data_IF_915673541686
#
_entry.id   IF_915673541686
#
_cell.length_a   1.000
_cell.length_b   1.000
_cell.length_c   1.000
_cell.angle_alpha   90.00
_cell.angle_beta   90.00
_cell.angle_gamma   90.00
#
_symmetry.space_group_name_H-M   'P 1'
#
loop_
_entity.id
_entity.type
_entity.pdbx_description
1 polymer ?
#
# COMPACT_ATOMS: atom_id res chain seq x y z
N UNK A 1 -23.87 -0.29 7.64
CA UNK A 1 -23.37 0.32 6.60
C UNK A 1 -22.90 1.87 7.40
N UNK A 2 -21.69 1.93 8.59
CA UNK A 2 -22.34 3.09 8.97
C UNK A 2 -20.77 3.22 10.43
N UNK A 3 -20.08 2.79 10.77
CA UNK A 3 -19.97 3.01 12.39
C UNK A 3 -18.30 3.03 11.96
N UNK A 4 -17.62 2.98 11.43
CA UNK A 4 -16.09 2.95 10.84
C UNK A 4 -15.80 4.68 10.60
N UNK A 5 -16.45 5.32 10.38
CA UNK A 5 -16.23 7.42 9.86
C UNK A 5 -16.33 8.11 10.78
N UNK A 6 -16.95 7.78 11.86
CA UNK A 6 -17.83 8.74 12.80
C UNK A 6 -16.25 9.81 13.33
N UNK A 7 -14.88 9.12 13.20
CA UNK A 7 -14.10 10.48 14.29
C UNK A 7 -12.67 10.89 13.42
N UNK A 8 -12.79 11.82 12.10
CA UNK A 8 -12.05 12.32 11.85
C UNK A 8 -11.61 13.50 11.97
N UNK A 9 -11.09 14.32 13.05
CA UNK A 9 -11.15 15.79 12.97
C UNK A 9 -10.15 16.55 11.99
N UNK A 10 -10.93 17.06 10.64
CA UNK A 10 -9.98 17.51 9.72
C UNK A 10 -9.22 18.43 10.30
N UNK A 11 -7.47 18.20 10.22
CA UNK A 11 -7.13 19.59 10.49
C UNK A 11 -7.14 20.23 9.13
N UNK A 12 -7.53 21.94 9.53
CA UNK A 12 -7.29 22.98 8.57
C UNK A 12 -5.57 23.08 7.53
N UNK A 13 -4.74 22.55 7.93
CA UNK A 13 -3.48 22.71 7.03
C UNK A 13 -3.92 22.18 5.76
N UNK A 14 -3.29 22.77 4.77
CA UNK A 14 -3.78 22.63 3.44
C UNK A 14 -2.87 21.00 3.06
N UNK A 15 -3.56 20.19 2.42
CA UNK A 15 -3.08 18.73 2.19
C UNK A 15 -1.51 18.91 1.75
N UNK A 16 -0.55 18.50 2.20
CA UNK A 16 0.78 18.17 2.12
C UNK A 16 0.88 16.78 0.70
N UNK A 17 1.30 17.05 -0.56
CA UNK A 17 1.39 16.40 -1.05
C UNK A 17 2.94 15.47 -1.10
N UNK A 18 2.48 13.84 -0.76
CA UNK A 18 3.57 13.19 -0.63
C UNK A 18 4.05 11.79 -1.76
N UNK A 19 3.22 11.98 -2.53
CA UNK A 19 3.51 11.93 -3.92
C UNK A 19 2.71 12.66 -5.30
N UNK A 20 3.48 12.52 -6.27
CA UNK A 20 2.94 13.53 -7.29
C UNK A 20 3.11 12.99 -8.46
N UNK A 21 2.29 12.32 -9.39
CA UNK A 21 2.89 12.40 -11.08
C UNK A 21 2.13 13.17 -11.93
N UNK A 22 3.01 13.32 -12.79
CA UNK A 22 2.61 14.78 -13.79
C UNK A 22 2.99 14.53 -15.10
N UNK A 23 2.09 14.20 -16.07
CA UNK A 23 2.37 13.47 -17.18
C UNK A 23 2.82 12.65 -17.60
N UNK A 24 2.35 11.48 -16.73
CA UNK A 24 3.19 10.21 -17.12
C UNK A 24 2.54 9.58 -17.62
N UNK A 25 3.38 9.08 -19.24
CA UNK A 25 3.22 7.92 -20.05
C UNK A 25 4.15 6.76 -20.23
N UNK A 26 3.52 5.66 -19.82
CA UNK A 26 4.27 4.81 -20.10
C UNK A 26 3.91 3.54 -21.16
N UNK A 27 4.37 2.71 -21.86
CA UNK A 27 4.43 1.90 -22.93
C UNK A 27 5.34 1.07 -22.45
N UNK A 28 4.85 -0.28 -22.89
CA UNK A 28 6.14 -1.42 -22.89
C UNK A 28 5.76 -1.95 -24.61
N UNK A 29 6.88 -1.96 -25.30
CA UNK A 29 7.37 -2.20 -27.29
C UNK A 29 6.19 -1.25 -27.17
N UNK A 30 5.09 -2.05 -27.99
CA UNK A 30 4.15 -1.15 -28.95
C UNK A 30 2.28 -0.77 -28.11
N UNK A 31 2.66 -1.61 -26.62
CA UNK A 31 1.24 -1.22 -25.96
C UNK A 31 1.42 -0.13 -24.88
N UNK A 32 0.45 0.67 -24.89
CA UNK A 32 0.42 1.66 -24.26
C UNK A 32 -0.49 1.69 -22.64
N UNK A 33 0.32 1.52 -21.28
CA UNK A 33 -0.02 1.35 -20.56
C UNK A 33 -0.78 2.12 -19.52
N UNK A 34 0.14 3.50 -19.43
CA UNK A 34 -0.24 4.64 -18.83
C UNK A 34 -0.12 5.39 -19.96
N UNK A 35 -1.45 6.59 -20.09
CA UNK A 35 -1.39 7.47 -20.74
C UNK A 35 -1.70 9.04 -20.31
N UNK A 36 -0.93 9.87 -20.19
CA UNK A 36 -0.61 11.12 -19.76
C UNK A 36 -1.40 11.15 -18.28
N UNK A 37 -1.04 10.55 -17.05
CA UNK A 37 -1.49 9.84 -15.75
C UNK A 37 -0.92 11.32 -15.01
N UNK A 38 -1.86 11.92 -14.35
CA UNK A 38 -1.89 12.78 -13.45
C UNK A 38 -2.57 12.73 -12.05
N UNK A 39 -1.69 12.51 -11.09
CA UNK A 39 -2.58 12.54 -9.71
C UNK A 39 -1.68 12.99 -8.25
N UNK A 40 -2.32 13.27 -7.38
CA UNK A 40 -1.13 13.72 -6.18
C UNK A 40 -1.86 12.49 -5.11
N UNK A 41 -1.24 12.37 -4.08
CA UNK A 41 -1.61 11.35 -2.67
C UNK A 41 -1.13 12.48 -1.74
N UNK A 42 -2.33 13.05 -0.90
CA UNK A 42 -1.76 13.40 0.82
C UNK A 42 -0.80 12.74 1.66
N UNK A 43 -0.17 13.68 2.51
CA UNK A 43 0.51 13.00 3.42
C UNK A 43 -0.88 12.36 4.67
N UNK A 44 -0.59 11.17 5.24
CA UNK A 44 -1.60 10.40 5.91
C UNK A 44 -3.08 10.11 5.25
N UNK A 45 -2.90 10.21 4.16
CA UNK A 45 -4.41 9.59 3.90
C UNK A 45 -4.23 8.01 3.26
N UNK A 46 -5.44 7.64 3.47
CA UNK A 46 -5.55 6.17 2.97
C UNK A 46 -6.20 6.36 1.02
N UNK A 47 -5.28 6.02 0.36
CA UNK A 47 -5.89 6.20 -1.11
C UNK A 47 -6.08 5.08 -1.99
N UNK A 48 -7.03 4.88 -2.23
CA UNK A 48 -7.53 3.55 -3.36
C UNK A 48 -6.79 4.23 -4.68
N UNK A 49 -7.14 2.82 -5.51
CA UNK A 49 -6.55 2.66 -6.95
C UNK A 49 -7.51 1.80 -7.50
N UNK A 50 -9.34 1.80 -7.93
CA UNK A 50 -9.88 0.99 -8.65
C UNK A 50 -9.21 0.93 -10.06
N UNK A 51 -9.94 -0.46 -10.52
CA UNK A 51 -9.67 -0.61 -11.87
C UNK A 51 -9.73 -2.71 -12.15
N UNK A 52 -9.52 -2.68 -13.34
CA UNK A 52 -9.81 -4.24 -13.93
C UNK A 52 -8.34 -4.66 -13.50
N UNK A 53 -8.04 -5.99 -13.47
CA UNK A 53 -6.82 -6.43 -13.99
C UNK A 53 -6.41 -5.92 -15.05
N UNK A 54 -5.09 -5.49 -15.16
CA UNK A 54 -4.21 -5.44 -16.00
C UNK A 54 -4.22 -4.22 -16.92
N UNK A 55 -4.93 -3.06 -15.92
CA UNK A 55 -4.98 -2.14 -16.71
C UNK A 55 -3.41 -0.75 -15.89
N UNK A 56 -2.72 -1.36 -14.91
CA UNK A 56 -1.73 -0.75 -14.81
C UNK A 56 -2.03 0.04 -13.30
N UNK A 57 -2.36 -1.09 -12.44
CA UNK A 57 -2.69 -0.05 -10.96
C UNK A 57 -1.32 -0.89 -10.48
N UNK A 58 -0.62 -2.10 -10.39
CA UNK A 58 0.46 -2.23 -9.98
C UNK A 58 1.99 -1.75 -10.72
N UNK A 59 1.69 -1.40 -11.77
CA UNK A 59 2.74 -0.47 -12.73
C UNK A 59 2.94 1.03 -11.95
N UNK A 60 2.03 1.51 -10.98
CA UNK A 60 1.76 2.42 -10.86
C UNK A 60 2.58 2.53 -9.30
N UNK A 61 2.60 1.43 -8.68
CA UNK A 61 3.48 1.10 -7.44
C UNK A 61 4.76 1.05 -7.57
N UNK A 62 5.34 0.08 -9.23
CA UNK A 62 6.72 0.52 -9.50
C UNK A 62 6.97 1.26 -10.38
N UNK A 63 6.47 2.22 -10.92
CA UNK A 63 7.12 3.99 -10.97
C UNK A 63 7.33 4.54 -9.45
N UNK A 64 6.40 4.50 -8.64
CA UNK A 64 6.61 4.52 -7.40
C UNK A 64 8.26 4.28 -6.57
N UNK A 65 7.86 2.77 -6.77
CA UNK A 65 9.30 2.37 -5.98
C UNK A 65 10.37 2.48 -6.83
N UNK A 66 10.42 2.79 -8.00
CA UNK A 66 11.61 3.11 -8.90
C UNK A 66 12.45 1.51 -9.79
N UNK A 67 11.07 0.57 -9.50
CA UNK A 67 11.13 -0.85 -10.33
C UNK A 67 11.41 -0.73 -11.77
N UNK A 68 10.57 -0.07 -12.54
CA UNK A 68 10.22 0.66 -13.56
C UNK A 68 10.30 2.01 -13.88
N UNK A 69 10.89 2.98 -15.08
CA UNK A 69 10.95 4.03 -15.26
C UNK A 69 9.76 4.33 -16.26
N UNK A 70 9.07 5.82 -16.07
CA UNK A 70 8.16 6.11 -17.27
C UNK A 70 9.16 6.20 -18.62
N UNK A 71 8.02 7.01 -19.66
CA UNK A 71 8.62 7.27 -21.13
C UNK A 71 8.84 8.79 -20.98
N UNK A 72 7.63 9.47 -20.48
CA UNK A 72 7.36 10.38 -20.01
C UNK A 72 6.86 11.09 -18.68
N UNK A 73 6.82 12.36 -18.20
CA UNK A 73 6.75 12.91 -17.20
C UNK A 73 7.61 12.84 -16.13
N UNK A 74 6.73 13.65 -14.72
CA UNK A 74 7.57 13.81 -13.69
C UNK A 74 6.83 12.82 -12.53
N UNK A 75 7.74 11.83 -11.57
CA UNK A 75 7.25 11.66 -10.59
C UNK A 75 8.10 12.30 -9.27
N UNK A 76 7.32 12.71 -8.10
CA UNK A 76 7.86 13.35 -6.98
C UNK A 76 7.34 12.80 -5.93
N UNK A 77 8.82 12.36 -4.64
CA UNK A 77 7.86 11.90 -3.43
C UNK A 77 8.59 13.37 -2.61
N UNK A 78 7.75 14.03 -1.81
CA UNK A 78 8.06 15.05 -0.88
C UNK A 78 8.53 16.33 -1.94
N UNK A 79 7.78 16.38 -2.63
CA UNK A 79 8.34 17.31 -4.07
C UNK A 79 9.62 17.13 -4.37
N UNK A 80 10.29 16.32 -4.18
CA UNK A 80 11.64 15.70 -4.94
C UNK A 80 11.43 15.22 -5.78
N UNK A 81 11.62 15.08 -7.42
CA UNK A 81 12.10 14.72 -8.19
C UNK A 81 12.67 13.23 -8.26
N UNK A 82 12.28 12.07 -8.68
CA UNK A 82 12.70 10.59 -8.21
C UNK A 82 13.31 10.13 -9.32
N UNK A 83 12.65 10.51 -10.81
CA UNK A 83 12.97 9.75 -11.57
C UNK A 83 14.60 8.74 -12.02
N UNK A 84 15.25 9.95 -11.23
CA UNK A 84 16.62 9.16 -11.32
C UNK A 84 17.52 8.59 -10.36
N UNK A 85 16.35 8.43 -9.40
CA UNK A 85 16.89 7.63 -7.87
C UNK A 85 16.30 5.76 -8.11
N UNK A 86 17.50 5.61 -7.80
CA UNK A 86 17.11 4.04 -8.04
C UNK A 86 16.32 3.42 -6.76
N UNK A 87 15.64 2.08 -6.93
CA UNK A 87 15.12 1.67 -5.80
C UNK A 87 15.35 1.75 -4.94
N UNK A 88 16.59 1.33 -4.36
CA UNK A 88 17.32 1.41 -2.95
C UNK A 88 17.21 2.69 -2.36
N UNK A 89 17.32 3.61 -2.75
CA UNK A 89 17.27 5.06 -2.53
C UNK A 89 16.33 5.97 -1.98
N UNK A 90 14.69 4.88 -2.98
CA UNK A 90 13.92 5.32 -3.15
C UNK A 90 13.15 5.27 -1.90
N UNK A 91 13.27 3.71 -1.34
CA UNK A 91 13.01 3.28 -0.41
C UNK A 91 13.35 3.74 0.94
N UNK A 92 14.75 3.34 1.13
CA UNK A 92 15.43 4.33 2.39
C UNK A 92 14.92 5.43 2.75
N UNK A 93 15.36 6.55 1.21
CA UNK A 93 14.98 8.01 1.84
C UNK A 93 13.66 8.40 2.10
N UNK A 94 12.65 8.06 1.50
CA UNK A 94 11.25 7.96 1.59
C UNK A 94 10.42 7.24 1.97
N UNK A 95 11.16 6.32 2.60
CA UNK A 95 10.74 5.20 3.41
C UNK A 95 9.36 4.75 3.20
N UNK A 96 9.37 3.86 2.09
CA UNK A 96 8.76 3.57 1.45
C UNK A 96 8.69 2.15 1.49
N UNK A 97 7.53 1.26 1.99
CA UNK A 97 7.41 0.12 2.72
C UNK A 97 6.44 -0.37 0.92
N UNK A 98 6.53 -1.97 0.95
CA UNK A 98 5.55 -2.28 -0.43
C UNK A 98 5.22 -3.68 0.30
N UNK A 99 4.27 -3.94 0.03
CA UNK A 99 3.06 -5.62 0.14
C UNK A 99 2.81 -6.11 -1.44
N UNK A 100 3.75 -6.66 -1.60
CA UNK A 100 3.41 -7.47 -3.22
C UNK A 100 1.59 -8.55 -3.38
N UNK A 101 1.20 -8.41 -4.06
CA UNK A 101 0.28 -9.57 -4.30
C UNK A 101 0.73 -10.60 -4.04
N UNK A 102 1.64 -11.21 -4.29
CA UNK A 102 2.24 -12.72 -4.11
C UNK A 102 3.52 -12.44 -3.10
N UNK A 103 4.06 -13.86 -2.36
CA UNK A 103 5.51 -13.90 -1.84
C UNK A 103 5.31 -12.40 -1.06
N UNK A 104 6.81 -11.80 -0.67
CA UNK A 104 7.08 -10.92 -0.25
C UNK A 104 7.36 -11.82 1.60
N UNK A 105 7.58 -12.67 1.67
CA UNK A 105 8.30 -13.99 2.93
C UNK A 105 8.91 -15.11 2.45
N UNK A 106 9.73 -15.52 3.19
CA UNK A 106 10.82 -16.91 3.49
C UNK A 106 9.85 -18.08 3.81
N UNK A 107 9.52 -18.64 2.60
CA UNK A 107 8.50 -20.16 3.03
C UNK A 107 9.07 -21.15 4.04
N UNK A 108 10.24 -21.27 3.76
CA UNK A 108 10.89 -22.74 4.81
C UNK A 108 11.14 -21.93 5.82
N UNK A 109 11.14 -20.93 6.28
CA UNK A 109 11.33 -19.85 7.76
C UNK A 109 9.99 -19.59 8.72
N UNK A 110 10.15 -20.04 9.68
CA UNK A 110 9.01 -19.69 10.61
C UNK A 110 8.44 -18.28 10.36
N UNK A 111 7.36 -17.61 11.17
CA UNK A 111 7.18 -16.70 11.05
C UNK A 111 7.54 -15.26 11.70
N UNK A 112 8.17 -16.03 13.10
CA UNK A 112 9.33 -15.21 13.51
C UNK A 112 10.28 -15.16 13.16
N UNK A 113 11.14 -16.22 12.47
CA UNK A 113 12.30 -16.07 11.50
C UNK A 113 12.46 -15.26 10.17
N UNK A 114 11.27 -14.91 9.77
CA UNK A 114 10.51 -14.08 8.66
C UNK A 114 10.99 -12.60 9.27
N UNK A 115 10.11 -12.42 10.08
CA UNK A 115 10.54 -11.41 10.80
C UNK A 115 11.57 -10.68 11.42
N UNK A 116 12.50 -11.55 12.03
CA UNK A 116 13.86 -11.73 12.45
C UNK A 116 14.84 -11.17 11.23
N UNK A 117 14.83 -12.35 10.41
CA UNK A 117 15.58 -11.68 9.13
C UNK A 117 15.25 -10.01 8.26
N UNK A 118 14.07 -9.90 8.30
CA UNK A 118 14.12 -8.37 7.98
C UNK A 118 14.70 -7.35 8.79
N UNK A 119 14.07 -7.73 10.16
CA UNK A 119 14.85 -6.63 10.78
C UNK A 119 16.14 -6.33 11.32
N UNK A 120 17.09 -7.86 11.31
CA UNK A 120 18.84 -7.44 11.16
C UNK A 120 18.91 -6.64 9.99
N UNK A 121 18.48 -6.79 9.33
CA UNK A 121 18.62 -5.65 7.66
C UNK A 121 18.67 -4.51 8.01
N UNK A 122 17.20 -4.09 8.59
CA UNK A 122 16.57 -2.62 8.57
C UNK A 122 17.00 -1.71 10.26
N UNK A 123 16.98 -2.56 11.42
CA UNK A 123 17.31 -2.26 12.96
C UNK A 123 18.34 -2.06 13.31
N UNK A 124 19.64 -1.83 13.53
CA UNK A 124 20.81 -1.83 14.01
C UNK A 124 20.62 -1.82 15.41
N UNK A 125 20.12 -1.66 16.28
CA UNK A 125 19.86 -1.94 17.86
C UNK A 125 19.21 -3.45 18.20
N UNK A 126 19.76 -4.31 18.55
CA UNK A 126 19.28 -5.33 19.25
C UNK A 126 18.07 -5.53 19.72
N UNK A 127 18.10 -4.49 21.06
CA UNK A 127 16.62 -4.22 21.85
C UNK A 127 15.80 -4.02 21.45
N UNK A 128 16.06 -2.60 20.79
CA UNK A 128 14.94 -1.60 19.75
C UNK A 128 14.09 -3.35 18.51
N UNK A 129 15.31 -3.88 18.24
CA UNK A 129 14.73 -4.99 16.39
C UNK A 129 13.64 -5.67 17.76
N UNK A 130 13.69 -6.25 19.00
CA UNK A 130 13.22 -7.79 19.49
C UNK A 130 11.83 -7.19 20.27
N UNK A 131 12.33 -5.91 20.83
CA UNK A 131 11.07 -5.34 20.95
C UNK A 131 9.71 -4.95 19.54
N UNK A 132 10.29 -4.32 18.34
CA UNK A 132 9.46 -4.31 17.28
C UNK A 132 8.53 -4.98 17.15
N UNK A 133 9.50 -6.85 16.88
CA UNK A 133 9.04 -7.99 16.84
C UNK A 133 8.02 -8.84 17.42
N UNK A 134 8.12 -8.46 18.91
CA UNK A 134 7.10 -9.10 19.63
C UNK A 134 5.94 -8.08 19.39
N UNK A 135 6.29 -6.53 19.43
CA UNK A 135 4.95 -5.39 19.34
C UNK A 135 4.45 -5.67 17.58
N UNK A 136 4.84 -6.40 17.06
CA UNK A 136 4.39 -6.35 15.17
C UNK A 136 3.30 -7.58 15.16
N UNK A 137 4.25 -8.81 16.28
CA UNK A 137 3.43 -10.36 16.08
C UNK A 137 2.02 -9.61 17.43
N UNK A 138 2.14 -9.30 18.04
CA UNK A 138 0.88 -9.37 18.66
C UNK A 138 0.33 -8.17 18.10
N UNK A 139 0.38 -7.00 17.72
CA UNK A 139 -0.51 -6.26 17.13
C UNK A 139 -1.21 -6.79 16.19
N UNK A 140 -0.92 -8.05 14.91
CA UNK A 140 -1.60 -8.46 13.98
C UNK A 140 -2.03 -9.78 14.74
N UNK A 141 -1.81 -10.57 16.11
CA UNK A 141 -2.64 -11.30 16.84
C UNK A 141 -2.06 -12.51 15.83
N UNK A 142 -0.79 -12.48 16.02
CA UNK A 142 0.28 -13.36 15.01
C UNK A 142 0.85 -14.51 16.36
N UNK A 143 0.77 -14.79 17.51
CA UNK A 143 1.88 -14.80 18.61
C UNK A 143 1.35 -16.41 18.78
N UNK A 144 0.55 -17.21 18.61
CA UNK A 144 0.54 -18.45 18.03
C UNK A 144 0.99 -19.23 16.85
N UNK A 145 1.10 -18.47 16.29
CA UNK A 145 1.68 -18.75 14.48
C UNK A 145 3.33 -18.57 14.69
N UNK A 146 3.94 -18.31 16.07
CA UNK A 146 5.49 -17.67 16.12
C UNK A 146 6.55 -18.58 15.39
N UNK A 147 6.02 -20.27 15.67
CA UNK A 147 6.87 -21.39 15.39
C UNK A 147 6.41 -21.64 13.92
N UNK A 148 5.59 -21.22 13.56
CA UNK A 148 5.03 -22.09 12.34
C UNK A 148 5.78 -21.55 10.76
N UNK A 149 6.34 -22.43 10.25
CA UNK A 149 6.72 -22.15 8.70
C UNK A 149 5.28 -21.42 8.12
N UNK A 150 6.08 -19.92 7.54
CA UNK A 150 5.27 -19.22 6.43
C UNK A 150 4.33 -20.46 5.57
N UNK A 151 4.81 -20.96 4.56
CA UNK A 151 4.36 -22.11 3.84
C UNK A 151 3.21 -22.33 4.29
N UNK A 152 2.59 -22.68 5.54
CA UNK A 152 1.75 -23.75 6.34
C UNK A 152 0.57 -21.97 6.39
N UNK A 153 1.11 -20.85 6.84
CA UNK A 153 -0.40 -19.90 7.15
C UNK A 153 -0.72 -19.99 6.05
N UNK A 154 -2.22 -19.55 6.80
CA UNK A 154 -3.44 -19.32 5.55
C UNK A 154 -3.15 -18.12 4.92
N UNK A 155 -3.74 -17.40 3.69
CA UNK A 155 -3.68 -16.31 2.80
C UNK A 155 -3.69 -15.50 3.79
N UNK A 156 -4.59 -15.12 4.83
CA UNK A 156 -4.91 -13.75 5.53
C UNK A 156 -3.58 -13.80 6.66
N UNK A 157 -3.53 -14.95 6.98
CA UNK A 157 -1.99 -14.93 8.23
C UNK A 157 -0.42 -14.17 7.12
N UNK A 158 -0.67 -14.83 5.92
CA UNK A 158 0.56 -14.66 5.05
C UNK A 158 0.22 -12.93 4.92
N UNK A 159 -0.81 -12.67 4.57
CA UNK A 159 -1.07 -10.60 4.51
C UNK A 159 -0.52 -10.38 5.51
N UNK A 160 -1.01 -10.79 6.87
CA UNK A 160 -0.47 -10.47 7.74
C UNK A 160 1.11 -10.16 8.42
N UNK A 161 1.16 -11.13 7.86
CA UNK A 161 2.87 -11.19 8.43
C UNK A 161 3.57 -10.54 6.86
N UNK A 162 3.33 -10.44 5.86
CA UNK A 162 3.89 -9.46 4.83
C UNK A 162 3.53 -8.28 5.28
N UNK A 163 2.42 -7.46 5.25
CA UNK A 163 2.08 -6.04 6.16
C UNK A 163 3.20 -6.12 7.52
N UNK A 164 3.24 -6.91 8.25
CA UNK A 164 4.20 -6.81 9.95
C UNK A 164 5.73 -6.39 9.16
N UNK A 165 6.31 -7.30 8.01
CA UNK A 165 7.43 -7.06 7.36
C UNK A 165 7.74 -5.90 7.11
N UNK A 166 6.96 -5.27 6.00
CA UNK A 166 6.78 -3.90 5.49
C UNK A 166 6.83 -2.41 6.53
N UNK A 167 6.67 -3.10 8.00
CA UNK A 167 6.40 -2.28 8.68
C UNK A 167 7.63 -2.31 9.82
N UNK A 168 8.59 -3.44 9.50
CA UNK A 168 9.95 -2.90 10.30
C UNK A 168 11.04 -1.94 10.22
N UNK A 169 10.63 -1.10 8.86
CA UNK A 169 11.37 -0.20 8.42
C UNK A 169 10.98 1.26 9.26
N UNK A 170 9.56 1.30 9.45
CA UNK A 170 8.61 2.67 9.71
C UNK A 170 8.59 3.36 8.84
N UNK A 171 7.66 3.10 7.70
CA UNK A 171 7.07 3.26 6.44
C UNK A 171 7.13 4.26 7.01
N UNK A 172 6.83 5.59 5.84
CA UNK A 172 6.28 7.24 5.75
C UNK A 172 4.96 6.69 5.09
N UNK A 173 5.18 5.85 3.76
CA UNK A 173 4.12 5.50 2.73
C UNK A 173 4.19 3.99 2.65
N UNK A 174 3.30 3.18 2.79
CA UNK A 174 2.76 2.35 2.55
C UNK A 174 2.17 1.89 1.67
N UNK A 175 2.70 0.99 0.32
CA UNK A 175 2.03 0.68 -0.75
C UNK A 175 1.42 -1.01 -0.72
N UNK A 176 0.30 -1.08 -0.86
CA UNK A 176 -0.60 -2.66 -0.88
C UNK A 176 -1.50 -2.92 -1.66
N UNK A 177 -0.86 -4.01 -2.61
CA UNK A 177 -0.80 -4.76 -3.87
C UNK A 177 -2.00 -5.69 -3.67
N UNK A 178 -3.01 -5.43 -4.05
CA UNK A 178 -4.11 -6.35 -3.99
C UNK A 178 -4.21 -7.20 -2.16
N UNK A 179 -4.38 -6.44 -1.59
CA UNK A 179 -4.60 -6.75 -0.09
C UNK A 179 -5.74 -7.92 0.11
N UNK A 180 -6.46 -7.55 -0.40
CA UNK A 180 -8.29 -7.83 -0.12
C UNK A 180 -8.24 -9.17 -1.04
N UNK A 181 -7.54 -9.38 -2.02
CA UNK A 181 -7.75 -10.63 -3.13
C UNK A 181 -7.24 -11.91 -2.58
N UNK A 182 -8.32 -12.55 -2.65
CA UNK A 182 -8.82 -14.31 -2.62
C UNK A 182 -9.22 -14.30 -0.76
N UNK A 183 -9.70 -13.61 -0.11
CA UNK A 183 -9.54 -13.74 1.45
C UNK A 183 -10.99 -13.80 1.53
N UNK A 184 -11.20 -14.24 2.69
CA UNK A 184 -12.60 -14.38 2.88
C UNK A 184 -13.37 -13.24 3.88
N UNK A 185 -14.31 -13.08 3.73
CA UNK A 185 -15.15 -11.72 4.23
C UNK A 185 -14.57 -11.51 5.89
N UNK A 186 -14.57 -12.30 6.30
CA UNK A 186 -13.77 -11.99 8.08
C UNK A 186 -12.18 -11.35 7.79
N UNK A 187 -11.26 -12.07 6.96
CA UNK A 187 -10.25 -11.70 6.99
C UNK A 187 -10.28 -10.37 6.29
N UNK A 188 -11.05 -10.12 5.52
CA UNK A 188 -10.84 -8.59 4.26
C UNK A 188 -11.41 -7.90 5.92
N UNK A 189 -12.42 -7.86 6.47
CA UNK A 189 -12.95 -6.67 7.88
C UNK A 189 -11.66 -6.85 8.43
N UNK A 190 -11.05 -7.89 9.38
CA UNK A 190 -9.86 -7.44 9.98
C UNK A 190 -8.71 -6.62 9.32
N UNK A 191 -8.42 -6.93 8.27
CA UNK A 191 -7.21 -6.33 7.43
C UNK A 191 -7.71 -4.77 7.09
N UNK A 192 -8.97 -4.81 7.01
CA UNK A 192 -9.61 -3.21 7.00
C UNK A 192 -9.55 -2.53 8.14
N UNK A 193 -9.76 -3.01 9.49
CA UNK A 193 -9.81 -2.74 10.67
C UNK A 193 -8.01 -2.00 11.26
N UNK A 194 -7.17 -3.50 10.74
CA UNK A 194 -5.93 -2.82 10.92
C UNK A 194 -5.11 -1.83 9.93
N UNK A 195 -5.57 -1.93 8.84
CA UNK A 195 -5.04 -0.81 7.84
C UNK A 195 -5.46 0.60 8.72
N UNK A 196 -6.82 0.83 8.90
CA UNK A 196 -7.18 2.02 9.18
C UNK A 196 -6.72 2.60 10.71
N UNK A 197 -6.52 1.38 12.00
CA UNK A 197 -5.64 1.86 12.78
C UNK A 197 -3.99 2.15 12.66
N UNK A 198 -3.57 1.30 11.74
CA UNK A 198 -2.08 1.67 11.41
C UNK A 198 -2.21 3.31 11.07
N UNK A 199 -2.91 3.59 10.03
CA UNK A 199 -3.14 5.29 9.55
C UNK A 199 -3.42 5.74 11.11
N UNK A 200 -4.41 6.03 11.63
CA UNK A 200 -4.69 6.47 13.13
C UNK A 200 -3.55 6.85 13.49
N UNK A 201 -2.46 5.54 14.10
CA UNK A 201 -1.68 5.59 15.26
C UNK A 201 -0.44 6.39 14.53
N UNK A 202 -0.09 5.91 13.37
CA UNK A 202 0.91 6.19 12.85
C UNK A 202 1.44 7.17 12.00
N UNK A 203 -0.17 7.80 11.09
CA UNK A 203 0.21 8.93 10.31
C UNK A 203 1.11 8.44 9.13
N UNK A 204 1.22 6.50 8.87
CA UNK A 204 1.35 6.45 7.54
C UNK A 204 0.42 6.56 6.43
N UNK A 205 0.70 7.37 5.63
CA UNK A 205 0.27 7.12 4.40
C UNK A 205 0.18 6.00 3.99
N UNK A 206 -0.87 5.46 2.89
CA UNK A 206 -1.43 4.36 2.83
C UNK A 206 -1.86 4.08 1.20
N UNK A 207 -1.59 3.34 0.32
CA UNK A 207 -1.59 3.40 -0.62
C UNK A 207 -2.35 1.88 -1.14
N UNK A 208 -3.41 1.41 -1.56
CA UNK A 208 -4.02 0.34 -1.80
C UNK A 208 -4.46 0.39 -3.20
N UNK A 209 -3.66 -0.91 -4.09
CA UNK A 209 -4.61 -1.15 -5.01
C UNK A 209 -5.47 -2.51 -4.81
N UNK A 210 -6.65 -2.28 -5.56
CA UNK A 210 -7.24 -3.44 -5.57
C UNK A 210 -8.46 -3.01 -6.63
N UNK A 211 -8.97 -4.58 -7.35
CA UNK A 211 -10.18 -4.38 -8.00
C UNK A 211 -11.57 -5.04 -7.32
N UNK A 212 -11.86 -4.49 -5.94
CA UNK A 212 -12.74 -5.00 -4.95
C UNK A 212 -12.70 -3.94 -4.38
N UNK A 213 -14.33 -2.89 -5.60
CA UNK A 213 -14.17 -1.52 -4.99
C UNK A 213 -15.41 -1.32 -3.97
N UNK A 214 -16.03 -2.67 -3.24
CA UNK A 214 -16.55 -2.73 -2.19
C UNK A 214 -15.79 -2.37 -0.88
N UNK A 215 -14.63 -3.57 -1.05
CA UNK A 215 -13.71 -3.54 -0.06
C UNK A 215 -12.60 -2.62 -0.17
N UNK A 216 -12.36 -2.05 -0.86
CA UNK A 216 -11.56 -0.79 -0.96
C UNK A 216 -11.99 0.50 -0.55
N UNK A 217 -13.06 0.67 -1.10
CA UNK A 217 -14.14 2.05 -1.13
C UNK A 217 -14.37 1.99 0.55
N UNK A 218 -14.72 0.94 1.48
CA UNK A 218 -15.01 1.15 2.59
C UNK A 218 -13.87 1.44 3.77
N UNK A 219 -12.40 1.96 3.35
CA UNK A 219 -11.48 1.93 4.26
C UNK A 219 -10.67 3.06 3.44
N UNK A 220 -10.80 3.53 2.35
CA UNK A 220 -10.24 4.98 1.83
C UNK A 220 -11.05 6.53 2.15
N UNK A 221 -10.13 7.27 2.42
CA UNK A 221 -10.15 8.43 2.15
C UNK A 221 -10.47 9.03 0.92
N UNK A 222 -9.76 8.71 -0.16
CA UNK A 222 -10.34 9.01 -1.53
C UNK A 222 -9.15 7.92 -2.47
N UNK A 223 -10.17 7.63 -3.94
CA UNK A 223 -9.78 6.84 -4.73
C UNK A 223 -10.05 7.43 -6.22
N UNK A 224 -9.29 6.66 -6.98
CA UNK A 224 -9.33 6.68 -8.71
C UNK A 224 -9.74 5.76 -9.07
N UNK A 225 -9.86 5.64 -10.17
CA UNK A 225 -10.62 4.57 -11.07
C UNK A 225 -9.73 4.64 -12.32
N UNK A 226 -8.92 3.61 -12.45
CA UNK A 226 -8.22 3.85 -14.20
C UNK A 226 -9.20 2.69 -14.73
N UNK A 227 -9.11 3.20 -16.19
CA UNK A 227 -9.65 2.57 -17.43
C UNK A 227 -9.13 3.08 -18.36
N UNK A 228 -9.00 1.97 -19.22
CA UNK A 228 -8.35 2.50 -20.88
C UNK A 228 -7.08 3.02 -20.50
N UNK A 229 -5.56 3.02 -19.95
CA UNK A 229 -4.59 3.42 -20.06
C UNK A 229 -4.74 5.08 -18.74
N UNK A 230 -5.80 5.54 -18.59
CA UNK A 230 -6.34 7.08 -18.10
C UNK A 230 -6.95 6.53 -16.44
N UNK A 231 -7.24 7.66 -16.27
CA UNK A 231 -7.75 7.94 -14.61
C UNK A 231 -9.21 8.56 -15.28
N UNK A 232 -9.76 7.81 -15.23
CA UNK A 232 -11.65 8.04 -15.46
C UNK A 232 -12.02 8.78 -14.31
N UNK A 233 -11.83 8.51 -13.01
CA UNK A 233 -12.70 8.94 -12.01
C UNK A 233 -11.57 9.38 -10.94
N UNK A 234 -11.88 10.71 -10.23
CA UNK A 234 -11.05 10.36 -8.77
C UNK A 234 -12.12 11.03 -7.95
N UNK A 235 -12.46 11.08 -6.55
CA UNK A 235 -12.71 11.45 -5.37
C UNK A 235 -12.70 10.64 -4.58
N UNK A 236 -14.40 11.31 -3.40
CA UNK A 236 -13.96 10.38 -2.06
C UNK A 236 -15.30 9.29 -2.66
N UNK A 237 -14.95 8.30 -1.62
CA UNK A 237 -16.03 7.08 -1.61
C UNK A 237 -17.53 7.00 -1.87
N UNK A 238 -18.30 8.14 -1.64
CA UNK A 238 -19.36 8.12 -1.78
C UNK A 238 -19.49 8.75 -3.34
N UNK A 239 -18.46 9.65 -3.60
CA UNK A 239 -18.94 10.26 -5.17
C UNK A 239 -18.39 9.28 -6.09
N UNK A 240 -17.29 8.17 -5.66
CA UNK A 240 -17.61 7.33 -6.89
C UNK A 240 -17.98 6.18 -6.90
N UNK A 241 -18.83 5.91 -6.08
CA UNK A 241 -20.36 4.85 -6.04
C UNK A 241 -20.81 5.33 -6.88
N UNK A 242 -21.19 7.09 -6.90
CA UNK A 242 -22.66 7.93 -7.63
C UNK A 242 -21.95 7.23 -9.21
N UNK A 243 -21.01 7.89 -9.02
CA UNK A 243 -20.18 7.20 -10.79
C UNK A 243 -20.26 6.16 -11.29
N UNK A 244 -20.17 4.96 -10.31
CA UNK A 244 -20.21 3.82 -10.84
C UNK A 244 -21.95 3.16 -11.12
N UNK A 245 -22.74 3.80 -10.24
CA UNK A 245 -24.30 3.07 -10.03
C UNK A 245 -24.82 4.01 -11.35
N UNK A 246 -24.41 4.99 -11.68
CA UNK A 246 -24.53 6.37 -13.18
C UNK A 246 -24.05 5.26 -14.60
N UNK A 247 -23.66 4.30 -14.47
CA UNK A 247 -23.34 3.64 -15.77
C UNK A 247 -23.65 2.60 -16.26
#
# INVERSE_FOLDING_TARGET
>A
MGLIKQFRIKSHKKPNSIISFENITLSYSNRLILDNINFKINEGEIFGMLGPNGVGKSTIFNLITGLILPNNGEIKLNNIDVINYPIYLRTKKFKIGYVPQYGGYFNDLTLYQNLKAIAEIVINDKSVEEYKINSLISKFELENLKNVKAKFLSGGQKKKLVIALSLLSDPKVLLLDECFAALDVLTIKMLQKIIVNLQKETNVTICICDHQARDLLAVVDRAMILSNCNIVAEGSPQELVKKIEAK
#
